data_IF_406142483238
#
_entry.id   IF_406142483238
#
_cell.length_a   1.000
_cell.length_b   1.000
_cell.length_c   1.000
_cell.angle_alpha   90.00
_cell.angle_beta   90.00
_cell.angle_gamma   90.00
#
_symmetry.space_group_name_H-M   'P 1'
#
loop_
_entity.id
_entity.type
_entity.pdbx_description
1 polymer ?
#
# COMPACT_ATOMS: atom_id res chain seq x y z
N UNK A 1 -11.83 18.60 24.53
CA UNK A 1 -12.16 17.84 23.11
C UNK A 1 -11.62 16.59 23.47
N UNK A 2 -12.37 15.81 23.24
CA UNK A 2 -11.23 14.60 22.63
C UNK A 2 -10.24 14.98 21.52
N UNK A 3 -9.01 14.71 21.64
CA UNK A 3 -8.14 14.75 20.21
C UNK A 3 -8.59 13.79 19.70
N UNK A 4 -9.07 14.08 18.48
CA UNK A 4 -9.27 12.93 17.03
C UNK A 4 -7.83 12.34 16.61
N UNK A 5 -7.68 10.90 17.19
CA UNK A 5 -6.34 10.05 16.61
C UNK A 5 -6.53 10.61 14.72
N UNK A 6 -5.72 11.07 14.58
CA UNK A 6 -5.13 10.93 12.62
C UNK A 6 -4.78 9.82 12.82
N UNK A 7 -4.38 9.05 11.73
CA UNK A 7 -3.62 8.10 11.12
C UNK A 7 -3.65 8.61 9.58
N UNK A 8 -2.49 7.82 9.06
CA UNK A 8 -2.46 8.30 7.49
C UNK A 8 -1.82 6.98 7.39
N UNK A 9 -1.93 6.72 5.99
CA UNK A 9 -1.52 5.73 5.20
C UNK A 9 -0.63 6.09 4.10
N UNK A 10 0.18 5.12 4.05
CA UNK A 10 0.95 5.72 2.49
C UNK A 10 1.48 4.13 2.08
N UNK A 11 1.11 4.50 0.65
CA UNK A 11 0.24 3.50 -0.05
C UNK A 11 1.35 2.90 -1.32
N UNK A 12 2.42 1.93 -1.41
CA UNK A 12 3.44 1.80 -2.91
C UNK A 12 1.40 1.70 -3.59
N UNK A 13 1.33 2.46 -5.14
CA UNK A 13 0.28 1.76 -5.39
C UNK A 13 0.62 0.60 -6.61
N UNK A 14 2.11 0.23 -6.71
CA UNK A 14 2.55 -0.60 -7.81
C UNK A 14 2.79 -2.08 -7.11
N UNK A 15 3.57 -2.04 -6.24
CA UNK A 15 3.02 -3.45 -5.41
C UNK A 15 2.49 -3.66 -4.43
N UNK A 16 0.80 -2.94 -4.54
CA UNK A 16 -0.37 -2.95 -4.03
C UNK A 16 -1.01 -3.51 -5.21
N UNK A 17 -0.89 -3.19 -6.49
CA UNK A 17 -1.42 -3.39 -7.80
C UNK A 17 -0.86 -4.83 -8.19
N UNK A 18 0.01 -5.40 -8.11
CA UNK A 18 0.44 -6.42 -8.16
C UNK A 18 0.60 -7.52 -7.94
N UNK A 19 0.60 -7.50 -6.62
CA UNK A 19 0.61 -8.18 -5.18
C UNK A 19 -1.02 -8.65 -5.49
N UNK A 20 -1.99 -7.71 -5.97
CA UNK A 20 -3.58 -8.29 -6.04
C UNK A 20 -3.80 -8.93 -7.42
N UNK A 21 -3.19 -8.20 -7.86
CA UNK A 21 -4.00 -8.59 -9.54
C UNK A 21 -3.22 -9.35 -10.41
N UNK A 22 -1.91 -9.65 -10.15
CA UNK A 22 -1.01 -10.74 -10.69
C UNK A 22 -1.26 -12.56 -10.08
N UNK A 23 -1.68 -13.33 -11.15
CA UNK A 23 -1.48 -14.79 -10.43
C UNK A 23 -0.03 -15.07 -10.16
N UNK A 24 -0.39 -15.90 -9.19
CA UNK A 24 1.00 -16.59 -8.29
C UNK A 24 0.68 -18.00 -9.07
N UNK A 25 2.15 -18.65 -9.25
CA UNK A 25 2.36 -20.09 -9.43
C UNK A 25 3.19 -20.42 -8.76
N UNK A 26 3.58 -21.81 -7.86
CA UNK A 26 4.24 -22.48 -7.05
C UNK A 26 5.00 -23.35 -8.27
N UNK A 27 6.63 -23.26 -7.43
CA UNK A 27 7.35 -24.16 -8.24
C UNK A 27 7.24 -25.53 -8.76
N UNK A 28 5.75 -25.77 -8.94
CA UNK A 28 5.54 -27.25 -8.89
C UNK A 28 4.73 -26.55 -10.06
N UNK A 29 4.56 -25.42 -10.64
CA UNK A 29 3.26 -24.84 -11.72
C UNK A 29 1.91 -25.00 -11.38
N UNK A 30 2.02 -24.87 -10.10
CA UNK A 30 0.76 -24.96 -9.59
C UNK A 30 -0.23 -23.61 -9.44
N UNK A 31 -1.09 -23.23 -10.00
CA UNK A 31 -1.76 -21.71 -9.06
C UNK A 31 -1.97 -21.78 -8.11
N UNK A 32 -1.56 -21.10 -7.51
CA UNK A 32 -1.43 -20.58 -5.62
C UNK A 32 -2.58 -19.96 -5.49
N UNK A 33 -2.19 -18.40 -6.15
CA UNK A 33 -3.36 -17.43 -6.13
C UNK A 33 -3.87 -16.78 -6.97
N UNK A 34 -5.34 -16.61 -7.55
CA UNK A 34 -5.47 -15.99 -8.51
C UNK A 34 -6.00 -14.63 -8.40
N UNK A 35 -5.03 -13.78 -9.12
CA UNK A 35 -5.47 -12.26 -9.03
C UNK A 35 -6.75 -11.90 -9.68
N UNK A 36 -6.94 -10.61 -8.65
CA UNK A 36 -8.43 -10.05 -8.99
C UNK A 36 -8.17 -8.41 -8.54
N UNK A 37 -9.40 -7.68 -9.40
CA UNK A 37 -9.19 -6.20 -9.37
C UNK A 37 -9.84 -5.31 -8.22
N UNK A 38 -8.73 -5.13 -7.65
CA UNK A 38 -9.03 -4.28 -6.26
C UNK A 38 -10.20 -2.98 -6.26
N UNK A 39 -10.98 -2.88 -6.27
CA UNK A 39 -11.53 -1.18 -5.64
C UNK A 39 -11.31 -0.79 -5.01
N UNK A 40 -11.00 0.37 -5.47
CA UNK A 40 -10.43 1.53 -4.90
C UNK A 40 -10.80 1.94 -3.40
N UNK A 41 -12.23 2.67 -4.19
CA UNK A 41 -13.19 3.05 -3.46
C UNK A 41 -13.57 2.22 -2.02
N UNK A 42 -14.00 1.10 -2.42
CA UNK A 42 -14.03 0.60 -1.13
C UNK A 42 -13.09 -0.03 0.07
N UNK A 43 -11.61 -0.10 -0.86
CA UNK A 43 -10.33 0.01 0.07
C UNK A 43 -10.28 1.23 0.89
N UNK A 44 -10.28 2.45 0.05
CA UNK A 44 -10.53 3.60 0.98
C UNK A 44 -11.51 4.11 2.20
N UNK A 45 -12.41 3.45 1.82
CA UNK A 45 -13.70 3.28 3.25
C UNK A 45 -12.95 1.95 4.01
N UNK A 46 -12.67 0.68 3.61
CA UNK A 46 -12.35 -0.35 4.65
C UNK A 46 -10.71 0.69 5.47
N UNK A 47 -10.13 1.39 4.75
CA UNK A 47 -8.92 2.29 5.39
C UNK A 47 -9.33 3.27 6.50
N UNK A 48 -10.18 3.73 6.53
CA UNK A 48 -11.21 4.49 7.12
C UNK A 48 -11.92 4.10 8.16
N UNK A 49 -12.07 3.02 8.08
CA UNK A 49 -13.22 2.62 9.00
C UNK A 49 -12.52 1.46 10.15
N UNK A 50 -11.04 0.88 9.55
CA UNK A 50 -10.55 -0.24 10.47
C UNK A 50 -9.76 0.49 11.17
N UNK A 51 -8.58 1.33 10.37
CA UNK A 51 -7.66 2.01 11.04
C UNK A 51 -7.76 3.44 10.79
N UNK A 52 -8.92 4.37 10.86
CA UNK A 52 -9.10 5.60 11.67
C UNK A 52 -7.88 6.20 10.36
N UNK A 53 -7.93 5.82 9.09
CA UNK A 53 -7.68 6.77 8.26
C UNK A 53 -8.16 8.09 7.72
N UNK A 54 -7.13 9.65 8.00
CA UNK A 54 -8.00 10.18 7.56
C UNK A 54 -7.33 10.55 6.32
N UNK A 55 -5.81 10.43 6.02
CA UNK A 55 -5.62 10.96 4.73
C UNK A 55 -4.60 9.75 3.98
N UNK A 56 -5.07 9.45 2.82
CA UNK A 56 -4.43 8.21 2.86
C UNK A 56 -3.59 8.62 1.07
N UNK A 57 -1.90 8.78 1.30
CA UNK A 57 -0.87 8.77 -0.26
C UNK A 57 -1.02 7.73 -0.66
N UNK A 58 -1.28 8.32 -1.61
CA UNK A 58 -0.85 6.63 -2.92
C UNK A 58 0.34 7.45 -3.80
N UNK A 59 1.17 6.79 -3.63
CA UNK A 59 2.30 6.70 -4.21
C UNK A 59 2.23 6.03 -5.82
N UNK A 60 2.19 6.75 -6.93
CA UNK A 60 2.17 5.68 -8.19
C UNK A 60 3.04 6.83 -9.44
N UNK A 61 3.43 6.29 -10.19
CA UNK A 61 4.14 6.70 -11.55
C UNK A 61 3.40 7.08 -12.35
N UNK A 62 3.78 8.30 -12.95
CA UNK A 62 3.04 9.34 -13.53
C UNK A 62 3.29 8.85 -15.23
N UNK A 63 1.81 8.35 -15.61
CA UNK A 63 1.53 7.73 -17.30
C UNK A 63 0.93 8.82 -17.96
N UNK A 64 1.13 9.60 -19.14
CA UNK A 64 0.17 9.94 -20.02
C UNK A 64 -1.39 8.46 -20.21
N UNK A 65 -2.47 9.24 -20.73
CA UNK A 65 -3.25 8.72 -20.65
C UNK A 65 -4.46 8.30 -19.59
N UNK A 66 -3.51 8.19 -18.67
CA UNK A 66 -4.37 7.90 -17.13
C UNK A 66 -4.95 8.37 -16.76
N UNK A 67 -5.12 10.00 -17.34
CA UNK A 67 -5.83 11.59 -16.26
C UNK A 67 -7.31 11.04 -15.54
N UNK A 68 -8.19 10.25 -16.35
CA UNK A 68 -9.55 9.95 -15.92
C UNK A 68 -9.37 8.98 -14.58
N UNK A 69 -8.26 8.11 -14.32
CA UNK A 69 -7.98 6.98 -12.98
C UNK A 69 -7.50 8.01 -12.39
N UNK A 70 -6.47 9.12 -12.41
CA UNK A 70 -6.42 9.50 -11.20
C UNK A 70 -7.29 10.56 -10.87
N UNK A 71 -8.24 11.35 -11.73
CA UNK A 71 -9.50 12.33 -11.31
C UNK A 71 -10.20 11.11 -9.83
N UNK A 72 -10.27 9.33 -10.72
CA UNK A 72 -11.17 8.94 -9.83
C UNK A 72 -10.49 8.28 -8.44
N UNK A 73 -9.53 8.22 -8.17
CA UNK A 73 -8.65 7.98 -7.10
C UNK A 73 -8.52 9.28 -6.29
N UNK A 74 -8.66 10.68 -6.93
CA UNK A 74 -8.70 11.40 -5.91
C UNK A 74 -9.91 11.68 -5.25
N UNK A 75 -11.15 11.68 -6.35
CA UNK A 75 -12.41 11.73 -5.71
C UNK A 75 -13.01 10.70 -5.03
N UNK A 76 -12.64 9.34 -4.69
CA UNK A 76 -12.24 8.26 -4.00
C UNK A 76 -11.56 8.90 -2.21
N UNK A 77 -10.92 10.17 -2.41
CA UNK A 77 -9.79 10.66 -1.06
C UNK A 77 -8.97 10.26 -1.29
N UNK A 78 -8.01 9.74 -1.88
CA UNK A 78 -6.69 9.53 -2.39
C UNK A 78 -5.60 10.65 -2.42
N UNK A 79 -4.58 11.18 -1.59
CA UNK A 79 -3.64 12.08 -2.08
C UNK A 79 -2.76 11.44 -3.18
N UNK A 80 -2.51 11.53 -4.42
CA UNK A 80 -1.98 10.83 -5.48
C UNK A 80 -0.34 11.69 -5.26
N UNK A 81 0.64 11.48 -5.03
CA UNK A 81 1.82 11.84 -4.84
C UNK A 81 2.44 10.73 -6.62
N UNK A 82 2.45 11.78 -7.86
CA UNK A 82 3.25 11.50 -8.99
C UNK A 82 4.67 11.43 -8.64
N UNK A 83 5.33 10.20 -9.46
CA UNK A 83 6.61 10.63 -9.15
C UNK A 83 6.69 10.36 -11.13
N UNK A 84 7.70 11.52 -11.67
CA UNK A 84 7.84 11.37 -13.08
C UNK A 84 8.56 9.95 -13.62
N UNK A 85 7.60 9.37 -14.45
CA UNK A 85 8.58 8.05 -14.84
C UNK A 85 9.72 8.23 -16.28
N UNK A 86 10.92 7.32 -16.06
CA UNK A 86 11.35 7.65 -17.65
C UNK A 86 11.06 6.55 -18.30
N UNK A 87 10.81 6.79 -19.35
CA UNK A 87 10.62 5.39 -20.07
C UNK A 87 11.78 5.38 -20.76
N UNK A 88 12.71 3.94 -20.79
CA UNK A 88 13.91 3.40 -20.99
C UNK A 88 13.63 3.11 -22.68
N UNK A 89 15.08 3.04 -23.33
CA UNK A 89 15.18 2.69 -24.30
C UNK A 89 14.52 1.63 -25.04
N UNK A 90 14.48 0.25 -23.88
CA UNK A 90 13.57 -0.54 -24.06
C UNK A 90 12.28 -1.14 -24.15
N UNK A 91 11.72 0.39 -24.23
CA UNK A 91 10.31 0.20 -23.59
C UNK A 91 9.36 0.21 -21.94
N UNK A 92 10.92 0.15 -21.39
CA UNK A 92 10.54 -0.34 -20.06
C UNK A 92 10.22 0.88 -19.21
N UNK A 93 9.48 1.25 -18.50
CA UNK A 93 9.07 2.13 -17.54
C UNK A 93 9.89 2.02 -16.46
N UNK A 94 10.54 3.01 -15.80
CA UNK A 94 11.74 2.93 -14.79
C UNK A 94 10.71 4.50 -14.05
N UNK A 95 10.51 3.78 -12.91
CA UNK A 95 9.91 4.72 -10.91
C UNK A 95 9.37 4.28 -10.37
N UNK A 96 10.91 4.05 -9.55
CA UNK A 96 10.20 3.32 -8.09
C UNK A 96 10.10 4.35 -7.30
N UNK A 97 9.01 4.31 -6.68
CA UNK A 97 8.36 5.17 -5.75
C UNK A 97 8.85 5.20 -4.01
N UNK A 98 9.94 4.39 -4.01
CA UNK A 98 9.86 3.93 -2.54
C UNK A 98 10.83 4.94 -2.08
N UNK A 99 11.68 5.76 -2.33
CA UNK A 99 12.39 6.88 -1.96
C UNK A 99 11.27 8.21 -1.36
N UNK A 100 10.17 8.44 -2.24
CA UNK A 100 8.92 9.58 -2.22
C UNK A 100 8.10 9.37 -0.92
N UNK A 101 8.09 7.76 -0.92
CA UNK A 101 6.82 7.15 0.42
C UNK A 101 7.46 7.42 1.66
N UNK A 102 8.55 7.11 1.52
CA UNK A 102 9.87 6.92 2.94
C UNK A 102 9.79 8.54 3.46
N UNK A 103 10.06 9.60 2.20
CA UNK A 103 10.36 10.93 2.56
C UNK A 103 9.01 11.30 2.92
N UNK A 104 8.34 11.48 2.28
CA UNK A 104 6.80 12.03 2.13
C UNK A 104 6.61 11.48 3.95
N UNK A 105 6.20 9.98 4.21
CA UNK A 105 6.17 9.33 5.39
C UNK A 105 6.48 10.73 6.58
N UNK A 106 8.04 10.50 6.57
CA UNK A 106 8.86 11.48 7.26
C UNK A 106 8.94 12.92 7.38
N UNK A 107 8.34 13.80 6.29
CA UNK A 107 7.77 14.99 6.30
C UNK A 107 6.49 15.01 6.94
N UNK A 108 5.33 13.89 7.00
CA UNK A 108 4.21 14.03 7.64
C UNK A 108 4.35 13.64 9.19
N UNK A 109 5.18 12.77 9.45
CA UNK A 109 5.64 12.51 10.87
C UNK A 109 5.14 13.14 11.95
N UNK A 110 5.10 14.69 12.48
CA UNK A 110 4.47 15.00 13.75
C UNK A 110 3.05 15.35 12.98
N UNK A 111 2.76 15.13 11.93
CA UNK A 111 0.81 15.42 11.62
C UNK A 111 0.55 14.20 11.74
N UNK A 112 0.59 12.84 12.09
CA UNK A 112 -0.60 11.90 12.65
C UNK A 112 0.05 11.12 13.62
N UNK A 113 -0.51 10.03 14.45
CA UNK A 113 -0.12 9.53 15.54
C UNK A 113 0.27 8.18 14.97
N UNK A 114 -0.28 7.91 14.36
CA UNK A 114 0.46 6.36 13.78
C UNK A 114 -0.13 6.29 12.16
N UNK A 115 0.69 5.79 11.22
CA UNK A 115 0.83 5.12 10.15
C UNK A 115 0.46 3.72 9.92
N UNK A 116 0.05 3.65 8.90
CA UNK A 116 -0.54 2.17 7.99
C UNK A 116 0.22 2.55 7.03
N UNK A 117 1.59 1.42 6.36
CA UNK A 117 2.21 1.57 5.22
C UNK A 117 1.48 0.25 4.46
N UNK A 118 1.18 0.24 3.56
CA UNK A 118 0.87 -0.65 2.13
C UNK A 118 2.00 -0.96 1.15
N UNK A 119 2.43 -1.97 1.51
CA UNK A 119 3.37 -3.15 0.94
C UNK A 119 3.63 -3.97 1.33
N UNK A 120 4.15 -4.72 0.66
CA UNK A 120 5.20 -6.24 0.96
C UNK A 120 6.81 -6.21 0.69
N UNK A 121 6.96 -4.88 0.05
CA UNK A 121 8.64 -5.12 -0.47
C UNK A 121 9.28 -4.55 1.14
N UNK A 122 10.21 -5.72 0.79
CA UNK A 122 10.96 -5.45 2.30
C UNK A 122 12.22 -4.64 2.07
N UNK A 123 12.41 -3.33 1.01
CA UNK A 123 12.92 -1.90 0.98
C UNK A 123 12.25 -0.98 1.76
N UNK A 124 10.95 -1.56 2.38
CA UNK A 124 10.87 -0.80 3.51
C UNK A 124 11.47 -1.49 4.89
N UNK A 125 11.91 -2.17 5.49
CA UNK A 125 12.05 -2.83 6.51
C UNK A 125 12.33 -1.40 7.25
N UNK A 126 13.64 -1.02 7.16
CA UNK A 126 14.43 -0.42 7.88
C UNK A 126 13.41 1.53 8.29
N UNK A 127 12.26 1.81 7.48
CA UNK A 127 10.98 2.29 7.59
C UNK A 127 10.02 2.09 8.90
N UNK A 128 9.89 0.69 8.45
CA UNK A 128 9.22 0.14 9.51
C UNK A 128 9.09 -0.40 10.53
N UNK A 129 10.63 -0.50 11.01
CA UNK A 129 11.35 -0.90 12.02
C UNK A 129 11.71 0.35 12.96
N UNK A 130 11.80 1.68 12.17
CA UNK A 130 11.79 2.77 13.08
C UNK A 130 10.20 3.35 13.26
N UNK A 131 9.54 3.13 12.45
CA UNK A 131 8.01 3.51 12.72
C UNK A 131 7.76 2.68 14.45
N UNK A 132 8.00 1.50 14.49
CA UNK A 132 7.62 0.77 15.29
C UNK A 132 8.75 1.13 16.61
N UNK A 133 9.60 1.49 16.53
CA UNK A 133 11.00 1.86 17.70
C UNK A 133 10.28 3.16 18.46
N UNK A 134 9.85 3.98 17.38
CA UNK A 134 9.09 5.40 17.64
C UNK A 134 7.24 5.41 18.04
N UNK A 135 6.63 4.27 18.24
CA UNK A 135 5.31 4.01 18.49
C UNK A 135 4.57 4.44 17.56
N UNK A 136 4.88 4.54 16.16
CA UNK A 136 3.94 5.42 15.24
C UNK A 136 3.87 4.47 13.96
N UNK A 137 3.90 3.13 14.28
CA UNK A 137 3.38 1.76 13.18
C UNK A 137 2.05 1.82 13.91
N UNK A 138 1.04 1.57 12.75
CA UNK A 138 -0.31 1.26 12.83
C UNK A 138 -0.39 -0.73 12.58
N UNK A 139 -0.33 -0.44 11.22
CA UNK A 139 0.06 -1.89 10.78
C UNK A 139 0.41 -1.58 9.51
N UNK A 140 1.41 -2.41 8.89
CA UNK A 140 1.90 -3.66 7.91
C UNK A 140 0.76 -4.10 7.02
N UNK A 141 0.14 -3.28 5.96
CA UNK A 141 -1.28 -4.11 4.93
C UNK A 141 0.00 -4.68 4.01
N UNK A 142 0.28 -5.65 4.00
CA UNK A 142 0.64 -6.92 2.69
C UNK A 142 -0.03 -7.18 1.82
N UNK A 143 -0.34 -6.72 0.16
CA UNK A 143 -1.57 -7.01 -0.71
C UNK A 143 -1.35 -8.56 -0.91
N UNK A 144 -0.56 -9.27 -0.32
CA UNK A 144 -0.80 -10.73 -0.94
C UNK A 144 0.48 -11.66 0.36
N UNK A 145 -0.17 -12.40 0.84
CA UNK A 145 0.65 -13.14 1.70
C UNK A 145 1.54 -14.40 1.47
N UNK A 146 0.66 -14.75 -0.05
CA UNK A 146 1.66 -15.55 -0.56
C UNK A 146 2.99 -15.17 -1.60
N UNK A 147 3.61 -13.61 -1.18
CA UNK A 147 3.91 -12.98 -1.82
C UNK A 147 4.72 -11.38 -1.54
N UNK A 148 5.62 -11.86 -0.54
CA UNK A 148 6.28 -10.41 0.30
C UNK A 148 7.29 -10.66 1.10
N UNK A 149 7.97 -9.69 1.30
CA UNK A 149 9.47 -9.94 1.71
C UNK A 149 9.59 -10.90 3.08
N UNK A 150 10.28 -11.74 3.35
CA UNK A 150 10.57 -12.34 4.83
C UNK A 150 11.26 -11.14 5.69
N UNK A 151 11.61 -9.84 5.28
CA UNK A 151 11.86 -9.27 6.28
C UNK A 151 11.10 -8.23 6.98
N UNK A 152 9.96 -8.32 5.96
CA UNK A 152 8.77 -7.76 6.90
C UNK A 152 8.42 -8.95 8.12
N UNK A 153 8.52 -10.38 7.91
CA UNK A 153 7.88 -10.82 8.64
C UNK A 153 8.89 -11.06 10.00
N UNK A 154 10.22 -10.99 10.36
CA UNK A 154 10.64 -11.14 11.09
C UNK A 154 10.50 -9.55 12.04
N UNK A 155 9.89 -9.08 11.54
CA UNK A 155 9.74 -7.35 12.45
C UNK A 155 8.06 -7.98 12.89
N UNK A 156 7.39 -8.70 12.45
CA UNK A 156 6.18 -9.21 13.17
C UNK A 156 6.49 -10.29 14.07
N UNK A 157 5.74 -9.88 15.68
CA UNK A 157 6.10 -11.38 16.82
C UNK A 157 4.51 -11.07 16.62
N UNK A 158 4.58 -12.52 17.82
CA UNK A 158 3.43 -12.38 18.54
C UNK A 158 2.69 -11.00 18.77
N UNK A 159 3.54 -11.17 19.96
CA UNK A 159 3.41 -9.76 20.63
C UNK A 159 2.75 -8.53 20.24
N UNK A 160 3.24 -8.55 18.76
CA UNK A 160 3.45 -6.99 17.96
C UNK A 160 1.86 -7.50 16.91
N UNK A 161 2.13 -8.22 16.15
CA UNK A 161 1.16 -8.41 15.36
C UNK A 161 0.90 -7.48 13.90
N UNK A 162 2.23 -7.05 13.28
CA UNK A 162 2.16 -6.03 12.68
C UNK A 162 1.64 -6.26 11.51
N UNK A 163 1.67 -7.26 10.62
CA UNK A 163 1.03 -7.47 9.40
C UNK A 163 -0.34 -7.92 9.19
N UNK A 164 -1.03 -7.18 8.42
CA UNK A 164 -2.06 -7.50 7.88
C UNK A 164 -2.43 -8.25 6.54
N UNK A 165 -3.16 -9.10 5.94
CA UNK A 165 -2.76 -9.08 4.58
C UNK A 165 -4.32 -8.69 3.19
N UNK A 166 -4.02 -8.38 2.56
CA UNK A 166 -5.28 -7.38 1.71
C UNK A 166 -6.10 -8.47 0.83
N UNK A 167 -5.38 -9.48 1.15
CA UNK A 167 -6.02 -10.50 -0.40
C UNK A 167 -6.90 -11.74 0.11
N UNK A 168 -6.83 -12.07 1.53
CA UNK A 168 -7.91 -11.96 2.16
C UNK A 168 -8.98 -11.51 2.36
N UNK A 169 -9.03 -9.94 1.91
CA UNK A 169 -10.40 -9.65 1.85
C UNK A 169 -11.39 -9.39 0.41
N UNK A 170 -11.03 -10.19 -0.40
CA UNK A 170 -11.14 -10.01 -1.72
C UNK A 170 -13.03 -10.30 -1.47
N UNK A 171 -13.65 -10.88 -1.07
CA UNK A 171 -15.06 -10.85 -0.80
C UNK A 171 -15.59 -9.30 -0.37
N UNK A 172 -14.70 -8.91 0.32
CA UNK A 172 -15.07 -7.31 0.59
C UNK A 172 -14.59 -6.21 -0.08
N UNK A 173 -13.30 -6.45 -0.79
CA UNK A 173 -12.96 -4.93 -1.80
C UNK A 173 -12.17 -5.65 -3.20
N UNK A 174 -13.40 -6.77 -3.69
CA UNK A 174 -12.87 -7.06 -5.32
C UNK A 174 -14.29 -6.03 -6.08
N UNK A 175 -13.55 -5.55 -7.01
CA UNK A 175 -14.50 -4.53 -8.04
C UNK A 175 -15.33 -5.66 -8.08
N UNK A 176 -16.74 -5.42 -8.47
CA UNK A 176 -17.74 -5.82 -9.03
C UNK A 176 -18.64 -4.97 -10.32
N UNK A 177 -18.19 -5.42 -11.15
CA UNK A 177 -19.10 -4.92 -12.20
C UNK A 177 -20.48 -5.15 -11.80
N UNK A 178 -21.37 -3.33 -11.62
CA UNK A 178 -22.58 -3.47 -11.94
C UNK A 178 -23.12 -3.47 -13.29
#
# INVERSE_FOLDING_TARGET
>A
MKNKVKNYAFIDSNNLYLGISSDIINGKGQKIYSGWKLDYKRFRIYLRDKYGIEKAFLFIGFKPGNQAMYTKLQEYGYICVFKPTLALKDGKVKGNVDAELVLHSMIEFSNYNQAVIVSGDGDFYCLVEYFISQNKLKKVLVPNQCSYSSLLDRLSTPENNILDFINLLRGKLEYKKR
#
